data_IF_168844741199
#
_entry.id   IF_168844741199
#
_cell.length_a   1.000
_cell.length_b   1.000
_cell.length_c   1.000
_cell.angle_alpha   90.00
_cell.angle_beta   90.00
_cell.angle_gamma   90.00
#
_symmetry.space_group_name_H-M   'P 1'
#
loop_
_entity.id
_entity.type
_entity.pdbx_description
1 polymer ?
#
# COMPACT_ATOMS: atom_id res chain seq x y z
N UNK A 1 -1.57 -8.88 -18.96
CA UNK A 1 -1.62 -7.49 -19.59
C UNK A 1 -1.17 -7.12 -20.67
N UNK A 2 -1.45 -6.81 -22.02
CA UNK A 2 -0.60 -6.28 -22.94
C UNK A 2 -0.06 -4.61 -22.84
N UNK A 3 0.78 -4.50 -23.60
CA UNK A 3 1.08 -3.05 -23.76
C UNK A 3 0.25 -1.71 -23.90
N UNK A 4 -0.30 -1.87 -24.44
CA UNK A 4 -1.33 -1.24 -24.63
C UNK A 4 -2.19 -0.82 -23.65
N UNK A 5 -2.82 -1.64 -23.06
CA UNK A 5 -3.81 -1.23 -21.62
C UNK A 5 -2.26 -1.16 -20.42
N UNK A 6 -1.06 -1.62 -20.70
CA UNK A 6 -0.69 -0.71 -19.47
C UNK A 6 -0.26 0.77 -20.07
N UNK A 7 -0.31 0.99 -21.10
CA UNK A 7 0.15 2.39 -21.17
C UNK A 7 -1.42 3.79 -21.28
N UNK A 8 -2.39 2.73 -21.52
CA UNK A 8 -3.85 3.21 -20.65
C UNK A 8 -3.63 3.56 -18.94
N UNK A 9 -3.79 2.85 -18.66
CA UNK A 9 -3.34 2.72 -16.89
C UNK A 9 -2.52 3.64 -16.44
N UNK A 10 -1.48 3.69 -17.07
CA UNK A 10 -0.29 5.03 -17.20
C UNK A 10 -1.10 5.96 -16.94
N UNK A 11 -1.86 6.40 -18.32
CA UNK A 11 -1.92 7.88 -18.84
C UNK A 11 -3.46 7.99 -17.96
N UNK A 12 -3.93 7.32 -16.94
CA UNK A 12 -5.19 7.23 -16.18
C UNK A 12 -4.61 7.70 -14.74
N UNK A 13 -3.60 6.74 -14.45
CA UNK A 13 -2.73 7.24 -13.01
C UNK A 13 -2.38 8.70 -13.09
N UNK A 14 -1.69 8.75 -14.05
CA UNK A 14 -1.34 10.30 -14.17
C UNK A 14 -2.63 11.18 -14.34
N UNK A 15 -3.29 11.20 -15.58
CA UNK A 15 -4.38 12.69 -15.39
C UNK A 15 -5.64 12.57 -14.83
N UNK A 16 -5.71 11.22 -13.83
CA UNK A 16 -7.17 11.21 -13.06
C UNK A 16 -6.29 11.04 -11.44
N UNK A 17 -5.30 10.42 -11.37
CA UNK A 17 -4.52 10.27 -9.97
C UNK A 17 -3.78 11.24 -9.61
N UNK A 18 -2.92 11.89 -10.61
CA UNK A 18 -1.76 12.79 -10.57
C UNK A 18 -0.84 11.96 -10.34
N UNK A 19 -0.52 10.72 -10.53
CA UNK A 19 0.52 10.03 -10.20
C UNK A 19 1.52 9.72 -11.38
N UNK A 20 2.86 10.16 -11.49
CA UNK A 20 3.29 10.56 -12.45
C UNK A 20 4.72 9.94 -12.24
N UNK A 21 5.63 9.93 -13.58
CA UNK A 21 6.35 9.40 -13.36
C UNK A 21 6.61 8.24 -13.08
N UNK A 22 7.52 7.87 -11.93
CA UNK A 22 8.11 7.07 -11.44
C UNK A 22 7.23 6.59 -9.80
N UNK A 23 6.82 7.60 -9.56
CA UNK A 23 5.83 7.43 -8.50
C UNK A 23 4.93 5.89 -8.60
N UNK A 24 4.16 5.73 -10.12
CA UNK A 24 3.69 4.34 -10.19
C UNK A 24 4.41 3.39 -9.28
N UNK A 25 6.00 3.16 -9.09
CA UNK A 25 6.53 1.81 -8.14
C UNK A 25 6.09 2.35 -6.13
N UNK A 26 5.34 3.57 -6.16
CA UNK A 26 4.96 3.91 -4.86
C UNK A 26 3.21 3.32 -4.37
N UNK A 27 2.64 2.62 -5.70
CA UNK A 27 1.76 2.56 -5.80
C UNK A 27 1.01 1.16 -4.64
N UNK A 28 2.47 0.69 -4.00
CA UNK A 28 2.04 -0.33 -2.84
C UNK A 28 1.61 0.39 -1.64
N UNK A 29 1.84 1.52 -1.53
CA UNK A 29 1.75 2.69 0.12
C UNK A 29 0.15 2.94 -0.07
N UNK A 30 -0.28 2.50 -1.41
CA UNK A 30 -1.96 2.91 -1.57
C UNK A 30 -2.60 2.15 -0.21
N UNK A 31 -2.62 0.74 0.17
CA UNK A 31 -3.44 -0.15 0.45
C UNK A 31 -2.92 0.00 2.30
N UNK A 32 -1.62 0.71 2.46
CA UNK A 32 -1.44 1.28 3.87
C UNK A 32 -1.98 2.70 4.02
N UNK A 33 -2.13 3.04 3.02
CA UNK A 33 -2.69 4.59 3.15
C UNK A 33 -4.28 4.31 3.21
N UNK A 34 -5.10 3.85 2.28
CA UNK A 34 -6.25 2.99 3.37
C UNK A 34 -6.47 2.52 4.27
N UNK A 35 -5.72 1.64 4.89
CA UNK A 35 -5.79 1.33 6.36
C UNK A 35 -5.78 2.45 7.47
N UNK A 36 -4.57 3.31 7.23
CA UNK A 36 -4.10 4.67 7.97
C UNK A 36 -5.41 5.19 8.03
N UNK A 37 -6.08 5.78 7.00
CA UNK A 37 -7.24 6.64 7.33
C UNK A 37 -8.27 5.79 7.84
N UNK A 38 -8.72 4.38 7.44
CA UNK A 38 -10.17 3.90 7.73
C UNK A 38 -10.98 4.10 8.97
N UNK A 39 -10.51 4.90 10.11
CA UNK A 39 -10.75 5.36 11.43
C UNK A 39 -11.47 6.54 11.18
N UNK A 40 -10.40 7.36 10.40
CA UNK A 40 -10.74 8.75 9.91
C UNK A 40 -9.29 9.73 10.46
N UNK A 41 -8.48 9.09 11.75
CA UNK A 41 -7.31 9.95 12.04
C UNK A 41 -6.24 9.12 11.98
N UNK A 42 -5.35 9.87 12.17
CA UNK A 42 -3.55 9.22 11.44
C UNK A 42 -2.82 9.60 12.99
N UNK A 43 -2.45 8.71 13.45
CA UNK A 43 -1.68 8.59 14.82
C UNK A 43 0.01 8.85 14.72
N UNK A 44 0.67 9.47 15.05
CA UNK A 44 1.94 9.49 14.27
C UNK A 44 2.97 8.19 14.01
N UNK A 45 2.51 6.64 15.23
CA UNK A 45 2.64 5.83 15.21
C UNK A 45 2.16 4.75 13.88
N UNK A 46 1.19 5.05 13.46
CA UNK A 46 0.80 4.43 12.20
C UNK A 46 1.61 5.31 10.60
N UNK A 47 1.41 6.54 10.61
CA UNK A 47 2.82 7.23 9.72
C UNK A 47 3.66 6.37 9.87
N UNK A 48 4.41 6.38 10.65
CA UNK A 48 5.86 5.81 11.18
C UNK A 48 6.16 4.77 10.24
N UNK A 49 4.93 3.69 10.28
CA UNK A 49 5.31 2.36 9.70
C UNK A 49 4.66 2.86 8.54
N UNK A 50 3.87 3.49 7.91
CA UNK A 50 4.14 3.86 6.31
C UNK A 50 5.69 3.95 6.28
N UNK A 51 6.02 5.09 6.56
CA UNK A 51 7.34 5.78 6.26
C UNK A 51 8.74 3.87 6.23
N UNK A 52 8.31 3.57 7.08
CA UNK A 52 8.56 2.52 7.67
C UNK A 52 8.54 1.45 5.86
N UNK A 53 7.88 0.91 5.98
CA UNK A 53 7.07 0.76 4.63
C UNK A 53 8.20 1.10 2.91
N UNK A 54 7.99 2.55 3.26
CA UNK A 54 8.29 3.11 2.28
C UNK A 54 10.02 2.94 1.86
N UNK A 55 10.41 3.47 3.10
CA UNK A 55 12.27 2.89 2.85
C UNK A 55 12.97 1.70 2.62
N UNK A 56 12.06 0.64 3.14
CA UNK A 56 12.40 -0.39 2.98
C UNK A 56 12.13 -0.82 1.30
N UNK A 57 10.92 -0.55 1.02
CA UNK A 57 10.51 -0.93 -0.55
C UNK A 57 11.00 0.12 -1.64
N UNK A 58 11.57 1.46 -1.08
CA UNK A 58 12.42 2.30 -2.22
C UNK A 58 13.60 1.41 -2.39
N UNK A 59 14.60 1.04 -0.94
CA UNK A 59 16.02 0.40 -0.67
C UNK A 59 16.12 -0.74 -1.60
N UNK A 60 14.48 -2.02 -1.58
CA UNK A 60 14.03 -2.61 -2.73
C UNK A 60 14.37 -2.62 -4.09
N UNK A 61 13.72 -1.52 -4.52
CA UNK A 61 13.73 -0.83 -6.35
C UNK A 61 15.32 -0.91 -6.38
N UNK A 62 16.31 0.31 -5.47
CA UNK A 62 17.29 0.51 -5.84
C UNK A 62 18.24 -0.12 -5.99
N UNK A 63 18.05 -2.11 -5.34
CA UNK A 63 18.95 -2.68 -6.14
C UNK A 63 18.86 -3.15 -7.24
N UNK A 64 18.04 -3.17 -8.06
CA UNK A 64 17.49 -3.60 -9.23
C UNK A 64 17.91 -2.10 -10.57
N UNK A 65 18.68 -0.93 -9.92
CA UNK A 65 18.90 0.39 -10.69
C UNK A 65 20.40 0.00 -11.17
N UNK A 66 21.20 -0.80 -10.52
CA UNK A 66 22.30 -0.60 -10.55
C UNK A 66 23.44 0.86 -9.86
N UNK A 67 22.18 1.27 -8.87
CA UNK A 67 22.66 2.97 -8.16
C UNK A 67 22.22 3.83 -8.93
N UNK A 68 20.95 3.90 -9.98
CA UNK A 68 20.36 4.99 -10.13
C UNK A 68 19.57 5.29 -9.78
N UNK A 69 19.49 7.13 -9.67
CA UNK A 69 17.98 7.12 -8.60
C UNK A 69 16.63 7.15 -9.51
N UNK A 70 15.94 5.82 -8.97
CA UNK A 70 14.49 5.39 -9.74
C UNK A 70 13.45 6.76 -9.18
N UNK A 71 13.86 6.83 -8.04
CA UNK A 71 12.55 7.91 -7.28
C UNK A 71 13.42 8.82 -6.80
N UNK A 72 13.38 10.19 -6.96
CA UNK A 72 13.51 11.41 -6.30
C UNK A 72 13.03 11.92 -4.86
N UNK A 73 13.88 11.92 -3.99
CA UNK A 73 13.21 12.36 -2.94
C UNK A 73 11.78 13.41 -3.03
N UNK A 74 11.90 14.64 -3.94
CA UNK A 74 10.60 14.91 -4.13
C UNK A 74 9.38 14.50 -4.26
N UNK A 75 9.92 13.62 -5.56
CA UNK A 75 8.59 12.31 -5.72
C UNK A 75 7.91 11.83 -4.45
N UNK A 76 8.66 10.80 -3.95
CA UNK A 76 8.44 10.49 -3.23
C UNK A 76 7.57 11.18 -1.98
N UNK A 77 8.19 12.77 -1.18
CA UNK A 77 7.54 13.66 -0.62
C UNK A 77 6.42 14.18 -1.05
N UNK A 78 5.98 14.07 -2.42
CA UNK A 78 4.55 14.58 -3.06
C UNK A 78 4.36 13.12 -2.54
N UNK A 79 4.29 12.16 -2.73
CA UNK A 79 3.21 10.71 -2.66
C UNK A 79 3.07 10.85 -1.17
N UNK A 80 3.89 10.98 -0.62
CA UNK A 80 3.52 10.97 0.94
C UNK A 80 3.02 12.18 1.47
N UNK A 81 2.97 13.56 1.00
CA UNK A 81 2.14 14.52 1.53
C UNK A 81 0.68 14.26 0.87
N UNK A 82 0.36 13.32 -0.26
CA UNK A 82 -0.94 13.21 -1.31
C UNK A 82 -1.58 12.53 0.01
N UNK A 83 -1.22 11.44 -0.12
CA UNK A 83 -1.88 10.02 0.44
C UNK A 83 -1.44 9.72 2.08
N UNK A 84 -0.70 10.15 2.74
CA UNK A 84 -0.62 9.79 3.85
C UNK A 84 -0.69 10.81 4.64
N UNK A 85 0.07 12.43 4.33
CA UNK A 85 -0.23 13.90 5.42
C UNK A 85 -1.60 14.38 5.00
N UNK A 86 -2.16 14.07 4.01
CA UNK A 86 -3.28 15.15 3.45
C UNK A 86 -4.49 14.07 3.09
N UNK A 87 -5.71 13.83 3.80
CA UNK A 87 -6.75 12.73 3.81
C UNK A 87 -7.03 12.78 2.36
N UNK A 88 -7.43 11.37 1.56
CA UNK A 88 -7.51 11.48 0.23
C UNK A 88 -9.00 11.04 0.75
N UNK A 89 -9.78 11.49 -0.21
CA UNK A 89 -11.39 10.49 -0.42
C UNK A 89 -11.56 8.82 -0.98
N UNK A 90 -11.65 8.75 0.37
CA UNK A 90 -11.97 6.96 0.19
C UNK A 90 -12.45 6.56 -1.06
N UNK A 91 -13.08 7.23 -1.69
CA UNK A 91 -13.32 6.67 -3.55
C UNK A 91 -11.84 6.88 -4.18
N UNK A 92 -11.19 7.67 -3.90
CA UNK A 92 -10.28 7.79 -4.80
C UNK A 92 -8.80 6.60 -4.33
N UNK A 93 -8.43 6.27 -3.12
CA UNK A 93 -7.88 5.33 -2.59
C UNK A 93 -8.53 3.68 -3.43
N UNK A 94 -9.37 3.21 -2.84
CA UNK A 94 -10.05 2.41 -3.50
C UNK A 94 -10.22 2.00 -4.82
N UNK A 95 -10.22 2.81 -5.59
CA UNK A 95 -9.80 3.02 -7.02
C UNK A 95 -8.48 3.02 -7.42
N UNK A 96 -7.51 3.66 -6.84
CA UNK A 96 -6.20 3.26 -6.97
C UNK A 96 -6.14 2.00 -6.91
N UNK A 97 -6.17 1.78 -5.45
CA UNK A 97 -6.10 0.28 -5.10
C UNK A 97 -6.18 -0.74 -6.53
N UNK A 98 -7.00 -0.49 -6.88
CA UNK A 98 -7.76 -1.60 -7.78
C UNK A 98 -7.17 -1.63 -8.85
N UNK A 99 -6.70 -0.41 -9.95
CA UNK A 99 -5.91 0.18 -10.32
C UNK A 99 -4.52 -0.52 -10.65
N UNK A 100 -3.73 -0.05 -9.16
CA UNK A 100 -2.79 -0.87 -8.93
C UNK A 100 -2.37 -2.38 -8.68
N UNK A 101 -3.65 -2.96 -7.92
CA UNK A 101 -3.72 -4.30 -8.23
C UNK A 101 -3.18 -4.97 -9.39
N UNK A 102 -3.61 -4.30 -10.26
CA UNK A 102 -3.57 -5.20 -12.22
C UNK A 102 -2.85 -4.45 -12.70
N UNK A 103 -1.67 -3.32 -12.16
CA UNK A 103 -0.50 -3.19 -12.69
C UNK A 103 0.76 -3.67 -12.04
N UNK A 104 0.61 -3.80 -10.62
CA UNK A 104 2.15 -3.96 -9.68
C UNK A 104 2.42 -5.45 -9.37
N UNK A 105 1.27 -6.66 -9.26
CA UNK A 105 1.20 -7.76 -9.16
C UNK A 105 1.58 -8.69 -10.40
N UNK A 106 1.33 -7.88 -11.62
CA UNK A 106 1.31 -8.99 -12.97
C UNK A 106 2.96 -9.07 -13.62
N UNK A 107 4.09 -8.76 -12.70
CA UNK A 107 5.01 -8.85 -12.82
C UNK A 107 5.90 -10.31 -13.24
N UNK A 108 6.80 -10.85 -13.85
CA UNK A 108 6.94 -12.54 -13.96
C UNK A 108 7.80 -13.27 -13.24
N UNK A 109 7.86 -12.50 -11.81
CA UNK A 109 8.84 -13.37 -10.59
C UNK A 109 7.63 -13.33 -9.68
N UNK A 110 6.64 -14.56 -9.66
CA UNK A 110 5.80 -14.70 -8.78
C UNK A 110 6.26 -14.69 -7.46
N UNK A 111 7.67 -14.95 -7.25
CA UNK A 111 8.14 -15.41 -5.91
C UNK A 111 8.02 -13.81 -4.66
N UNK A 112 8.67 -13.16 -5.96
CA UNK A 112 8.46 -11.92 -5.25
C UNK A 112 7.59 -11.38 -4.91
N UNK A 113 6.93 -11.57 -5.94
CA UNK A 113 5.47 -10.73 -5.65
C UNK A 113 4.67 -11.21 -4.47
N UNK A 114 4.61 -12.88 -4.50
CA UNK A 114 4.15 -13.37 -3.24
C UNK A 114 4.82 -11.92 -1.87
N UNK A 115 6.01 -12.84 -2.03
CA UNK A 115 6.17 -11.85 -0.48
C UNK A 115 6.39 -10.12 -0.48
N UNK A 116 6.01 -9.18 -1.63
CA UNK A 116 5.55 -8.12 -1.62
C UNK A 116 4.22 -7.87 -1.38
N UNK A 117 2.96 -8.96 -1.58
CA UNK A 117 2.03 -8.57 -0.75
C UNK A 117 1.86 -9.15 0.23
N UNK A 118 2.83 -10.11 0.58
CA UNK A 118 2.44 -10.40 2.32
C UNK A 118 3.00 -9.24 3.29
N UNK A 119 4.16 -8.84 2.61
CA UNK A 119 4.71 -7.41 3.50
C UNK A 119 3.23 -6.26 3.59
N UNK A 120 2.78 -6.25 2.36
CA UNK A 120 1.82 -5.34 2.19
C UNK A 120 0.70 -5.53 3.42
N UNK A 121 0.47 -6.57 3.89
CA UNK A 121 -0.66 -7.21 4.08
C UNK A 121 -0.13 -7.19 5.72
N UNK A 122 1.10 -8.00 6.46
CA UNK A 122 1.99 -7.80 7.39
C UNK A 122 1.71 -5.77 7.92
N UNK A 123 1.97 -5.09 7.04
CA UNK A 123 2.21 -3.24 7.43
C UNK A 123 0.66 -2.66 7.83
N UNK A 124 -0.24 -3.80 7.11
CA UNK A 124 -1.72 -2.93 7.11
C UNK A 124 -2.14 -3.53 8.32
N UNK A 125 -1.85 -5.11 8.83
CA UNK A 125 -2.06 -5.49 10.38
C UNK A 125 -1.29 -4.26 11.37
N UNK A 126 0.12 -4.14 10.90
CA UNK A 126 0.67 -3.72 12.22
C UNK A 126 0.09 -1.94 12.35
N UNK A 127 -0.36 -1.35 11.29
CA UNK A 127 -0.97 -0.31 11.21
C UNK A 127 -1.85 -0.11 11.98
N UNK A 128 -3.09 -0.98 11.55
CA UNK A 128 -4.45 -1.32 12.08
C UNK A 128 -4.28 -1.52 13.55
N UNK A 129 -3.14 -2.58 14.34
CA UNK A 129 -3.12 -2.84 15.89
C UNK A 129 -2.51 -1.53 16.64
N UNK A 130 -1.73 -0.11 15.76
CA UNK A 130 -1.30 0.69 16.59
C UNK A 130 -2.51 1.70 16.66
N UNK A 131 -3.33 1.50 15.83
CA UNK A 131 -4.73 2.55 16.21
C UNK A 131 -5.08 2.59 17.68
N UNK A 132 -4.77 1.52 18.12
CA UNK A 132 -5.82 1.25 19.54
C UNK A 132 -4.86 1.80 20.89
N UNK A 133 -5.73 3.14 20.96
CA UNK A 133 -4.93 3.64 22.03
C UNK A 133 -5.72 3.95 23.37
N UNK A 134 -6.65 3.26 23.66
CA UNK A 134 -7.78 3.11 25.09
C UNK A 134 -7.49 1.66 25.66
N UNK A 135 -6.26 1.56 26.77
CA UNK A 135 -6.06 0.73 27.88
C UNK A 135 -7.17 0.73 28.88
N UNK A 136 -8.06 -0.64 29.23
CA UNK A 136 -7.89 -1.67 28.74
C UNK A 136 -9.00 -2.31 27.48
N UNK A 137 -8.26 -3.07 26.61
CA UNK A 137 -9.55 -3.39 26.20
C UNK A 137 -9.28 -5.15 25.55
N UNK A 138 -10.51 -5.53 25.41
CA UNK A 138 -10.60 -7.16 24.90
C UNK A 138 -9.93 -7.42 23.81
N UNK A 139 -9.38 -8.78 23.83
CA UNK A 139 -8.21 -9.00 22.24
C UNK A 139 -8.78 -9.21 21.47
N UNK A 140 -10.30 -8.84 21.41
CA UNK A 140 -11.24 -8.89 20.01
C UNK A 140 -11.13 -7.55 19.36
N UNK A 141 -11.02 -6.94 20.26
CA UNK A 141 -11.46 -5.06 20.08
C UNK A 141 -9.97 -4.36 19.69
N UNK A 142 -9.09 -4.99 19.10
CA UNK A 142 -7.79 -4.13 18.70
C UNK A 142 -8.07 -4.28 17.41
N UNK A 143 -9.07 -4.45 16.24
CA UNK A 143 -9.28 -4.04 15.15
C UNK A 143 -11.00 -3.54 15.19
N UNK A 144 -11.22 -2.35 14.69
CA UNK A 144 -12.52 -2.05 14.50
C UNK A 144 -13.18 -2.93 13.18
N UNK A 145 -14.44 -2.96 13.03
CA UNK A 145 -15.01 -3.40 12.10
C UNK A 145 -14.50 -3.04 10.99
N UNK A 146 -14.48 -1.79 10.42
CA UNK A 146 -13.97 -1.20 8.98
C UNK A 146 -12.84 -1.55 8.73
N UNK A 147 -11.87 -1.75 9.44
CA UNK A 147 -10.05 -2.67 9.57
C UNK A 147 -10.19 -3.86 9.29
N UNK A 148 -11.06 -5.05 9.74
CA UNK A 148 -11.53 -6.06 9.42
C UNK A 148 -11.97 -6.05 8.28
N UNK A 149 -13.08 -5.46 7.78
CA UNK A 149 -13.38 -5.26 6.37
C UNK A 149 -12.61 -4.97 5.21
N UNK A 150 -11.71 -3.78 5.63
CA UNK A 150 -11.06 -3.46 4.68
C UNK A 150 -9.55 -4.84 4.49
N UNK A 151 -9.16 -4.82 5.41
CA UNK A 151 -8.35 -6.24 5.28
C UNK A 151 -8.44 -7.53 4.70
N UNK A 152 -9.67 -8.42 4.89
CA UNK A 152 -10.43 -8.90 4.32
C UNK A 152 -10.50 -8.74 2.79
N UNK A 153 -11.08 -7.39 2.23
CA UNK A 153 -10.93 -7.02 1.39
C UNK A 153 -9.46 -6.70 0.41
N UNK A 154 -8.26 -6.51 0.96
CA UNK A 154 -6.99 -6.81 0.93
C UNK A 154 -6.38 -7.83 0.56
N UNK A 155 -6.80 -9.06 1.71
CA UNK A 155 -6.66 -10.56 1.38
C UNK A 155 -6.89 -10.93 0.07
N UNK A 156 -8.34 -10.98 -0.08
CA UNK A 156 -8.59 -11.17 -1.67
C UNK A 156 -8.18 -10.60 -2.39
N UNK A 157 -8.18 -9.34 -2.51
CA UNK A 157 -7.80 -8.83 -3.97
C UNK A 157 -6.21 -8.99 -4.26
N UNK A 158 -5.15 -9.08 -3.22
CA UNK A 158 -4.04 -9.94 -3.56
C UNK A 158 -4.04 -11.30 -3.28
N UNK A 159 -4.71 -11.85 -3.63
CA UNK A 159 -4.93 -13.35 -3.56
C UNK A 159 -4.04 -14.15 -2.54
N UNK A 160 -3.92 -13.36 -1.02
CA UNK A 160 -3.53 -14.19 -0.01
C UNK A 160 -3.98 -14.63 0.76
N UNK A 161 -3.69 -16.60 0.62
CA UNK A 161 -4.43 -17.73 1.48
C UNK A 161 -3.57 -17.68 2.30
N UNK A 162 -4.31 -17.71 3.46
CA UNK A 162 -3.56 -18.01 4.63
C UNK A 162 -3.19 -19.97 4.65
N UNK A 163 -3.35 -20.14 3.87
CA UNK A 163 -3.14 -21.81 4.42
C UNK A 163 -1.58 -22.22 4.19
N UNK A 164 -1.04 -21.53 4.32
CA UNK A 164 0.22 -22.13 4.68
C UNK A 164 0.77 -22.10 6.55
N UNK A 165 0.79 -23.62 6.70
CA UNK A 165 1.20 -24.33 7.77
C UNK A 165 0.97 -24.21 8.70
N UNK A 166 0.13 -25.07 9.42
CA UNK A 166 0.13 -26.25 10.28
C UNK A 166 0.41 -27.35 9.43
N UNK A 167 1.96 -27.90 10.07
CA UNK A 167 2.72 -29.03 10.05
C UNK A 167 3.75 -29.02 11.30
#
# INVERSE_FOLDING_TARGET
>A
MNEQDREEVLKLLENNFGVTGNQVYLLDLIPLAEMLWIDGKNQTEEINLVYEFAIKHIAELSTHTEGEELLSENEINDFMQRFVHTRPSKELLTTLRKLANSFIFQQHDQVQNELRKQRIIDFCIDIASAAVTQYPYDRHNRFIAEEKVLLSDLMQTLNINFDAEIN
#
